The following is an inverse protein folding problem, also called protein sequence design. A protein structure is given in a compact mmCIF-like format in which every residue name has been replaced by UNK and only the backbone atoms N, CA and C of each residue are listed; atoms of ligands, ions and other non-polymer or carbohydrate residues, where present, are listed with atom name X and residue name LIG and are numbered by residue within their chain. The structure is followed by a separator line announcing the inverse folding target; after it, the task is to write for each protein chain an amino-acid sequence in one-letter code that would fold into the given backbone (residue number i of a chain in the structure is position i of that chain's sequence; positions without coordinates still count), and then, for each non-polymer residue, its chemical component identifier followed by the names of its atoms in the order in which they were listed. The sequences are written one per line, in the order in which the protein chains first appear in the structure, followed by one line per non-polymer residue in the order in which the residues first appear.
data_IF_113953028890
#
_entry.id   IF_113953028890
#
_cell.length_a   1.000
_cell.length_b   1.000
_cell.length_c   1.000
_cell.angle_alpha   90.00
_cell.angle_beta   90.00
_cell.angle_gamma   90.00
#
_symmetry.space_group_name_H-M   'P 1'
#
loop_
_entity.id
_entity.type
_entity.pdbx_description
1 polymer ?
#
# COMPACT_ATOMS: atom_id res chain seq x y z
N UNK A 1 33.56 1.85 11.78
CA UNK A 1 33.00 0.57 11.54
C UNK A 1 32.18 -0.10 12.53
N UNK A 2 31.73 0.49 14.08
CA UNK A 2 30.98 0.29 14.88
C UNK A 2 29.66 1.24 14.82
N UNK A 3 29.25 1.71 13.73
CA UNK A 3 28.24 2.75 13.55
C UNK A 3 27.20 2.57 12.40
N UNK A 4 27.83 1.92 11.48
CA UNK A 4 26.73 0.94 10.53
C UNK A 4 25.97 -0.40 10.97
N UNK A 5 26.19 -0.54 12.13
CA UNK A 5 25.36 -2.14 12.54
C UNK A 5 23.76 -1.28 13.64
N UNK A 6 24.13 -0.21 14.02
CA UNK A 6 23.14 0.14 14.94
C UNK A 6 21.58 0.68 13.89
N UNK A 7 22.14 1.12 12.99
CA UNK A 7 21.11 1.55 11.76
C UNK A 7 19.81 0.50 10.92
N UNK A 8 20.56 -0.81 11.06
CA UNK A 8 19.83 -1.87 11.14
C UNK A 8 18.58 -2.05 12.09
N UNK A 9 19.33 -2.23 13.45
CA UNK A 9 18.54 -2.07 14.52
C UNK A 9 17.71 -1.31 15.07
N UNK A 10 17.29 -0.65 14.43
CA UNK A 10 16.01 0.55 14.70
C UNK A 10 15.05 -0.18 13.68
N UNK A 11 15.04 -0.04 12.25
CA UNK A 11 14.06 -0.67 11.43
C UNK A 11 13.90 -2.26 11.88
N UNK A 12 15.03 -3.11 12.01
CA UNK A 12 14.09 -4.18 12.96
C UNK A 12 13.75 -3.96 13.69
N UNK A 13 14.15 -2.62 14.81
CA UNK A 13 12.93 -2.54 16.32
C UNK A 13 11.60 -2.57 16.17
N UNK A 14 11.07 -1.75 14.97
CA UNK A 14 9.75 -1.61 14.66
C UNK A 14 9.35 -2.82 13.91
N UNK A 15 9.76 -3.89 13.32
CA UNK A 15 9.77 -4.83 12.62
C UNK A 15 9.86 -6.17 13.59
N UNK A 16 10.73 -6.02 14.86
CA UNK A 16 10.59 -7.28 15.35
C UNK A 16 10.06 -7.22 16.56
N UNK A 17 9.17 -6.13 17.04
CA UNK A 17 8.17 -6.08 18.07
C UNK A 17 6.56 -6.15 16.99
N UNK A 18 6.61 -5.39 15.78
CA UNK A 18 5.53 -5.67 15.17
C UNK A 18 5.27 -6.93 14.26
N UNK A 19 6.51 -7.66 14.38
CA UNK A 19 6.56 -9.07 13.02
C UNK A 19 4.86 -9.97 13.28
N UNK A 20 4.50 -10.18 14.05
CA UNK A 20 3.10 -10.74 13.62
C UNK A 20 1.81 -9.98 12.76
N UNK A 21 1.50 -8.57 12.74
CA UNK A 21 0.97 -7.88 11.75
C UNK A 21 1.65 -7.02 10.78
N UNK A 22 3.08 -6.76 10.63
CA UNK A 22 3.29 -6.22 9.89
C UNK A 22 4.40 -6.92 8.69
N UNK A 23 3.91 -7.75 7.69
CA UNK A 23 4.58 -7.57 6.09
C UNK A 23 4.94 -6.31 5.82
N UNK A 24 6.09 -5.69 6.33
CA UNK A 24 6.71 -4.85 5.57
C UNK A 24 7.58 -5.37 4.10
N UNK A 25 7.00 -4.28 3.33
CA UNK A 25 7.28 -3.94 2.18
C UNK A 25 8.85 -3.61 1.76
N UNK A 26 9.30 -4.05 1.90
CA UNK A 26 10.61 -3.38 2.03
C UNK A 26 11.61 -3.01 1.72
N UNK A 27 11.74 -1.71 2.06
CA UNK A 27 12.69 -0.78 1.13
C UNK A 27 13.85 -1.75 0.24
N UNK A 28 13.28 -1.41 -0.97
CA UNK A 28 14.48 -1.79 -1.85
C UNK A 28 14.32 -3.42 -2.56
N UNK A 29 13.22 -3.93 -1.92
CA UNK A 29 12.60 -5.23 -2.49
C UNK A 29 12.36 -5.08 -3.93
N UNK A 30 12.25 -6.13 -5.12
CA UNK A 30 11.53 -5.88 -6.45
C UNK A 30 10.14 -5.85 -6.21
N UNK A 31 8.91 -5.20 -7.27
CA UNK A 31 8.01 -4.90 -7.00
C UNK A 31 7.55 -6.57 -7.39
N UNK A 32 7.92 -7.75 -7.34
CA UNK A 32 7.56 -8.91 -7.86
C UNK A 32 8.09 -9.77 -6.45
N UNK A 33 9.08 -8.97 -5.46
CA UNK A 33 8.71 -9.85 -4.63
C UNK A 33 8.02 -9.95 -3.31
N UNK A 34 7.46 -11.52 -3.27
CA UNK A 34 6.21 -11.45 -2.38
C UNK A 34 7.26 -12.72 -1.25
N UNK A 35 7.66 -12.81 0.15
CA UNK A 35 8.49 -13.57 0.97
C UNK A 35 7.47 -14.44 0.73
N UNK A 36 5.95 -14.63 1.23
CA UNK A 36 5.28 -15.33 1.53
C UNK A 36 4.45 -16.67 0.52
N UNK A 37 5.28 -16.04 -0.71
CA UNK A 37 4.71 -16.68 -2.21
C UNK A 37 4.98 -17.98 -2.14
N UNK A 38 4.43 -18.82 -2.76
CA UNK A 38 4.21 -20.28 -2.59
C UNK A 38 5.24 -21.27 -4.03
N UNK A 39 6.48 -21.98 -3.92
CA UNK A 39 6.99 -22.35 -5.14
C UNK A 39 6.00 -22.24 -6.30
N UNK A 40 4.91 -22.82 -5.99
CA UNK A 40 3.52 -23.19 -7.40
C UNK A 40 3.42 -21.96 -7.93
N UNK A 41 3.04 -20.67 -7.17
CA UNK A 41 2.83 -19.51 -7.50
C UNK A 41 3.96 -19.03 -8.33
N UNK A 42 4.83 -19.05 -7.93
CA UNK A 42 6.61 -18.70 -8.46
C UNK A 42 6.50 -19.14 -9.86
N UNK A 43 6.46 -20.25 -9.86
CA UNK A 43 6.66 -21.30 -11.37
C UNK A 43 5.17 -20.26 -12.20
N UNK A 44 4.20 -20.47 -11.76
CA UNK A 44 3.11 -19.94 -12.39
C UNK A 44 3.30 -18.93 -13.21
N UNK A 45 3.74 -18.07 -12.34
CA UNK A 45 3.96 -16.17 -12.58
C UNK A 45 5.12 -15.56 -13.24
N UNK A 46 6.36 -16.51 -13.19
CA UNK A 46 7.48 -16.83 -14.17
C UNK A 46 7.25 -17.19 -15.50
N UNK A 47 6.46 -18.14 -15.88
CA UNK A 47 5.96 -18.32 -16.75
C UNK A 47 5.06 -18.34 -17.60
N UNK A 48 4.58 -18.98 -18.90
CA UNK A 48 3.90 -18.79 -19.84
C UNK A 48 1.88 -19.06 -19.17
N UNK A 49 2.22 -19.65 -18.08
CA UNK A 49 1.20 -20.14 -17.71
C UNK A 49 0.32 -18.65 -16.57
N UNK A 50 1.14 -17.87 -16.23
CA UNK A 50 0.32 -16.73 -16.23
C UNK A 50 -0.85 -16.05 -16.69
N UNK A 51 -1.11 -16.40 -18.00
CA UNK A 51 -1.86 -15.92 -18.99
C UNK A 51 -3.29 -16.86 -19.40
N UNK A 52 -2.40 -18.50 -18.95
CA UNK A 52 -3.56 -19.22 -18.96
C UNK A 52 -4.79 -19.09 -18.04
N UNK A 53 -5.99 -19.33 -18.91
CA UNK A 53 -7.49 -19.18 -17.69
C UNK A 53 -7.63 -20.26 -17.39
N UNK A 54 -7.05 -21.55 -17.33
CA UNK A 54 -6.87 -22.72 -16.39
C UNK A 54 -6.31 -22.30 -15.37
N UNK A 55 -5.20 -21.14 -14.90
CA UNK A 55 -4.88 -21.16 -13.50
C UNK A 55 -5.71 -20.23 -12.80
N UNK A 56 -6.86 -19.60 -13.66
CA UNK A 56 -7.44 -18.28 -12.56
C UNK A 56 -7.66 -19.21 -11.06
N UNK A 57 -8.22 -19.83 -11.01
CA UNK A 57 -8.81 -20.46 -9.94
C UNK A 57 -7.71 -20.73 -8.94
N UNK A 58 -6.47 -20.98 -9.06
CA UNK A 58 -6.06 -20.83 -8.41
C UNK A 58 -5.04 -19.64 -7.90
N UNK A 59 -5.53 -18.31 -8.92
CA UNK A 59 -5.01 -17.29 -8.30
C UNK A 59 -5.88 -16.40 -7.68
N UNK A 60 -7.33 -17.52 -7.69
CA UNK A 60 -8.76 -16.35 -7.46
C UNK A 60 -9.03 -17.26 -5.62
N UNK A 61 -7.80 -18.70 -5.44
CA UNK A 61 -7.94 -19.29 -3.58
C UNK A 61 -6.38 -18.24 -3.39
N UNK A 62 -5.44 -18.15 -4.12
CA UNK A 62 -4.42 -17.56 -3.35
C UNK A 62 -4.72 -16.13 -2.64
N UNK A 63 -5.53 -15.40 -3.57
CA UNK A 63 -6.30 -14.27 -2.77
C UNK A 63 -7.23 -14.04 -1.57
N UNK A 64 -7.90 -15.28 -1.49
CA UNK A 64 -8.74 -15.74 -0.57
C UNK A 64 -7.57 -15.87 0.57
N UNK A 65 -6.37 -16.67 0.52
CA UNK A 65 -5.14 -16.61 1.62
C UNK A 65 -4.83 -15.50 1.93
N UNK A 66 -4.81 -14.65 1.13
CA UNK A 66 -3.98 -13.67 1.19
C UNK A 66 -4.85 -12.69 2.34
N UNK A 67 -6.65 -12.68 1.88
CA UNK A 67 -7.17 -12.36 3.04
C UNK A 67 -6.86 -12.60 4.33
N UNK A 68 -7.27 -13.93 4.42
CA UNK A 68 -7.25 -15.12 5.54
C UNK A 68 -5.95 -14.64 6.69
N UNK A 69 -4.72 -14.60 5.96
CA UNK A 69 -3.27 -14.93 6.83
C UNK A 69 -2.81 -13.47 6.65
N UNK A 70 -3.28 -12.23 6.15
CA UNK A 70 -2.78 -11.36 6.34
C UNK A 70 -1.51 -10.98 5.77
N UNK A 71 -1.37 -11.82 4.24
CA UNK A 71 -0.41 -11.58 3.57
C UNK A 71 -0.62 -10.98 2.10
N UNK A 72 0.36 -10.22 1.94
CA UNK A 72 0.17 -9.24 0.66
C UNK A 72 1.24 -9.74 -1.07
N UNK A 73 0.61 -9.98 -2.14
CA UNK A 73 1.55 -10.42 -3.31
C UNK A 73 0.49 -9.01 -4.59
N UNK A 74 1.66 -8.06 -4.51
CA UNK A 74 1.09 -7.24 -5.61
C UNK A 74 1.02 -7.95 -7.20
N UNK A 75 2.00 -8.86 -7.10
CA UNK A 75 2.09 -9.32 -8.35
C UNK A 75 1.18 -10.18 -9.01
N UNK A 76 0.96 -11.15 -7.89
CA UNK A 76 0.03 -11.93 -8.53
C UNK A 76 -0.90 -11.22 -8.62
N UNK A 77 -1.78 -10.51 -7.70
CA UNK A 77 -3.16 -10.05 -7.59
C UNK A 77 -3.00 -9.06 -8.86
N UNK A 78 -1.83 -8.32 -9.42
CA UNK A 78 -2.21 -7.68 -10.81
C UNK A 78 -1.90 -8.72 -12.23
N UNK A 79 -1.34 -9.98 -11.82
CA UNK A 79 -1.86 -10.90 -12.81
C UNK A 79 -2.59 -11.31 -13.07
N UNK A 80 -3.73 -11.70 -12.04
CA UNK A 80 -5.28 -11.89 -12.02
C UNK A 80 -6.22 -11.16 -12.25
N UNK A 81 -5.88 -9.43 -12.12
CA UNK A 81 -6.75 -8.83 -12.63
C UNK A 81 -6.77 -8.14 -14.09
N UNK A 82 -5.37 -8.45 -14.92
CA UNK A 82 -5.02 -8.70 -16.19
C UNK A 82 -5.49 -9.92 -16.75
N UNK A 83 -5.56 -11.19 -16.22
CA UNK A 83 -6.34 -12.33 -16.63
C UNK A 83 -7.59 -12.02 -16.68
N UNK A 84 -7.98 -11.53 -15.91
CA UNK A 84 -9.34 -11.15 -16.26
C UNK A 84 -9.88 -9.49 -17.25
N UNK A 85 -9.30 -8.99 -17.60
CA UNK A 85 -8.75 -7.76 -18.27
C UNK A 85 -9.28 -8.86 -19.91
N UNK A 86 -8.23 -10.40 -19.69
CA UNK A 86 -8.33 -10.94 -21.13
C UNK A 86 -9.66 -11.83 -21.28
N UNK A 87 -9.77 -11.90 -20.25
CA UNK A 87 -10.98 -12.78 -19.99
C UNK A 87 -12.26 -12.56 -19.35
N UNK A 88 -13.01 -11.82 -19.60
CA UNK A 88 -14.15 -11.22 -18.58
C UNK A 88 -15.23 -12.20 -18.05
N UNK A 89 -15.24 -13.01 -18.79
CA UNK A 89 -16.73 -14.01 -18.11
C UNK A 89 -16.22 -15.06 -17.13
N UNK A 90 -14.31 -14.69 -17.12
CA UNK A 90 -13.83 -15.29 -15.59
C UNK A 90 -13.57 -14.42 -14.57
N UNK A 91 -14.01 -13.35 -14.78
CA UNK A 91 -14.24 -12.63 -13.39
C UNK A 91 -14.80 -12.73 -12.21
N UNK A 92 -14.40 -12.39 -11.27
CA UNK A 92 -15.60 -13.03 -9.79
C UNK A 92 -15.21 -11.16 -9.19
N UNK A 93 -16.19 -10.84 -9.19
CA UNK A 93 -16.67 -8.80 -8.76
C UNK A 93 -15.93 -8.58 -6.73
N UNK A 94 -16.18 -10.26 -6.46
CA UNK A 94 -15.62 -10.27 -4.69
C UNK A 94 -14.44 -9.99 -4.63
N UNK A 95 -13.43 -11.17 -6.03
CA UNK A 95 -11.87 -11.48 -6.15
C UNK A 95 -11.55 -9.80 -6.40
N UNK A 96 -12.30 -8.79 -6.97
CA UNK A 96 -11.90 -7.70 -7.39
C UNK A 96 -11.67 -6.57 -6.08
N UNK A 97 -12.56 -7.03 -5.82
CA UNK A 97 -12.47 -6.26 -4.86
C UNK A 97 -12.05 -6.37 -3.62
N UNK A 98 -11.69 -7.74 -2.69
CA UNK A 98 -11.07 -7.94 -2.06
C UNK A 98 -9.45 -7.64 -2.52
N UNK A 99 -8.94 -7.62 -3.76
CA UNK A 99 -7.70 -7.20 -4.12
C UNK A 99 -7.36 -5.68 -3.94
N UNK A 100 -8.76 -4.76 -3.96
CA UNK A 100 -8.53 -3.39 -4.36
C UNK A 100 -8.75 -3.01 -2.59
N UNK A 101 -9.00 -4.00 -1.28
CA UNK A 101 -9.22 -3.85 -0.38
C UNK A 101 -7.87 -4.05 0.55
N UNK A 102 -7.51 -5.26 0.41
CA UNK A 102 -5.81 -5.82 0.63
C UNK A 102 -5.08 -4.50 -0.37
N UNK A 103 -5.07 -3.92 -1.62
CA UNK A 103 -4.03 -2.49 -2.06
C UNK A 103 -4.52 -1.34 -0.97
N UNK A 104 -5.45 -1.24 -0.10
CA UNK A 104 -5.58 -0.50 0.51
C UNK A 104 -4.84 -0.63 1.93
N UNK A 105 -4.71 -1.69 2.37
CA UNK A 105 -3.74 -1.91 3.46
C UNK A 105 -2.37 -2.21 3.18
N UNK A 106 -1.84 -1.35 2.10
CA UNK A 106 -0.62 -1.13 1.94
C UNK A 106 -0.15 0.48 1.19
N UNK A 107 -1.42 0.64 1.05
CA UNK A 107 -0.86 2.20 1.68
C UNK A 107 0.41 3.06 1.92
N UNK A 108 1.06 4.09 1.60
CA UNK A 108 0.88 4.83 0.35
C UNK A 108 1.10 4.18 -0.96
N UNK A 109 1.78 2.96 -0.98
CA UNK A 109 1.66 2.30 -2.18
C UNK A 109 0.62 2.24 -3.57
N UNK A 110 1.75 2.68 -4.46
CA UNK A 110 0.60 3.00 -5.83
C UNK A 110 -0.22 1.52 -6.26
N UNK A 111 -0.08 0.50 -5.74
CA UNK A 111 -1.25 -0.87 -6.33
C UNK A 111 -2.27 -0.38 -6.35
N UNK A 112 -3.12 0.01 -5.61
CA UNK A 112 -4.19 0.27 -5.64
C UNK A 112 -4.58 0.95 -7.02
N UNK A 113 -3.78 1.92 -7.43
CA UNK A 113 -4.12 2.93 -8.51
C UNK A 113 -3.90 1.98 -10.01
N UNK A 114 -2.75 1.22 -9.85
CA UNK A 114 -2.44 0.22 -10.75
C UNK A 114 -3.32 -1.02 -10.66
N UNK A 115 -3.58 -1.78 -10.15
CA UNK A 115 -5.54 -2.52 -9.64
C UNK A 115 -6.46 -2.01 -10.57
N UNK A 116 -6.71 -0.56 -10.30
CA UNK A 116 -7.69 0.29 -10.82
C UNK A 116 -7.50 0.70 -12.28
N UNK A 117 -6.52 0.31 -12.98
CA UNK A 117 -5.87 1.40 -14.25
C UNK A 117 -5.91 -0.42 -15.28
N UNK A 118 -6.31 -1.53 -14.38
CA UNK A 118 -6.62 -2.79 -15.27
C UNK A 118 -8.07 -2.99 -15.14
N UNK A 119 -8.84 -2.66 -14.34
CA UNK A 119 -10.67 -2.71 -14.44
C UNK A 119 -11.14 -1.99 -15.38
N UNK A 120 -11.71 -1.87 -16.11
CA UNK A 120 -12.73 -1.19 -17.31
C UNK A 120 -13.05 -0.14 -16.86
N UNK A 121 -13.12 1.18 -17.41
CA UNK A 121 -12.85 2.55 -17.26
C UNK A 121 -14.92 2.94 -16.55
N UNK A 122 -15.53 1.86 -17.04
CA UNK A 122 -16.66 2.25 -16.65
C UNK A 122 -17.38 1.80 -15.08
N UNK A 123 -16.24 1.25 -14.44
CA UNK A 123 -16.06 0.80 -13.21
C UNK A 123 -16.50 2.15 -12.26
N UNK A 124 -15.73 3.19 -12.85
CA UNK A 124 -15.33 4.74 -12.12
C UNK A 124 -16.66 5.41 -12.52
N UNK A 125 -17.49 4.69 -13.61
CA UNK A 125 -18.32 5.84 -13.91
C UNK A 125 -19.02 6.21 -13.06
N UNK A 126 -20.25 7.28 -12.64
CA UNK A 126 -21.03 8.11 -11.63
C UNK A 126 -22.17 7.16 -11.95
N UNK A 127 -22.87 6.50 -11.21
CA UNK A 127 -24.00 5.85 -11.37
C UNK A 127 -25.33 6.87 -11.95
N UNK A 128 -25.33 8.20 -12.36
CA UNK A 128 -25.92 9.33 -12.56
C UNK A 128 -25.36 9.59 -13.81
N UNK A 129 -24.76 9.14 -14.52
CA UNK A 129 -24.11 9.40 -15.86
C UNK A 129 -23.87 7.62 -16.85
N UNK A 130 -24.54 6.73 -16.72
CA UNK A 130 -24.23 5.96 -17.52
C UNK A 130 -25.63 6.01 -18.34
N UNK A 131 -25.30 6.44 -19.72
CA UNK A 131 -26.34 6.73 -20.71
C UNK A 131 -25.86 4.86 -21.42
N UNK A 132 -25.57 3.54 -20.80
CA UNK A 132 -25.78 2.39 -20.40
C UNK A 132 -26.15 2.04 -19.19
N UNK A 133 -27.55 1.68 -19.67
CA UNK A 133 -27.70 0.39 -18.27
C UNK A 133 -26.24 -0.49 -17.98
N UNK A 134 -25.85 -0.38 -16.64
CA UNK A 134 -25.09 -1.26 -16.43
C UNK A 134 -25.74 -2.49 -16.80
N UNK A 135 -24.79 -3.89 -17.19
CA UNK A 135 -25.39 -5.32 -17.50
C UNK A 135 -25.90 -5.40 -15.58
N UNK A 136 -27.03 -6.25 -15.71
CA UNK A 136 -27.35 -6.52 -14.29
C UNK A 136 -26.34 -6.80 -12.97
N UNK A 137 -25.28 -7.48 -13.81
CA UNK A 137 -24.24 -7.94 -12.85
C UNK A 137 -23.08 -6.54 -12.51
N UNK A 138 -23.05 -5.55 -13.55
CA UNK A 138 -21.89 -4.25 -13.12
C UNK A 138 -22.12 -3.53 -12.10
N UNK A 139 -23.89 -3.34 -11.83
CA UNK A 139 -23.78 -2.20 -10.47
C UNK A 139 -23.28 -2.10 -9.21
N UNK A 140 -23.36 -3.39 -8.78
CA UNK A 140 -22.80 -4.21 -7.92
C UNK A 140 -20.99 -3.73 -7.14
N UNK A 141 -20.17 -3.80 -8.58
CA UNK A 141 -19.18 -3.55 -8.35
C UNK A 141 -18.76 -2.07 -8.60
N UNK A 142 -19.27 -1.81 -9.57
CA UNK A 142 -19.24 -0.31 -9.60
C UNK A 142 -19.42 0.46 -8.61
N UNK A 143 -20.46 0.60 -7.89
CA UNK A 143 -20.67 1.01 -6.50
C UNK A 143 -19.76 0.46 -5.57
N UNK A 144 -18.95 -0.41 -5.01
CA UNK A 144 -18.27 -0.50 -4.53
C UNK A 144 -16.57 -0.37 -4.81
N UNK A 145 -16.59 -0.13 -6.20
CA UNK A 145 -15.43 -0.01 -6.45
C UNK A 145 -15.27 1.86 -6.44
N UNK A 146 -16.35 2.07 -6.37
CA UNK A 146 -16.41 4.07 -6.37
C UNK A 146 -16.31 3.80 -4.60
N UNK A 147 -16.91 3.54 -3.86
CA UNK A 147 -16.83 3.40 -2.78
C UNK A 147 -15.26 2.96 -1.96
N UNK A 148 -14.60 2.60 -2.51
CA UNK A 148 -13.30 1.78 -2.01
C UNK A 148 -12.08 3.13 -2.31
N UNK A 149 -12.65 3.68 -3.86
CA UNK A 149 -12.00 4.71 -4.44
C UNK A 149 -11.81 6.35 -2.95
N UNK A 150 -12.97 6.55 -2.89
CA UNK A 150 -13.16 7.41 -2.17
C UNK A 150 -12.72 7.15 -0.69
N UNK A 151 -12.49 5.75 0.00
CA UNK A 151 -11.60 5.71 1.21
C UNK A 151 -10.29 5.65 0.29
N UNK A 152 -9.71 5.12 -0.57
CA UNK A 152 -8.02 5.69 -1.07
C UNK A 152 -7.73 7.47 -1.45
N UNK A 153 -8.95 7.81 -1.44
CA UNK A 153 -8.05 9.32 -1.89
C UNK A 153 -8.69 9.89 -0.16
N UNK A 154 -8.85 9.59 0.63
CA UNK A 154 -9.18 10.08 2.24
C UNK A 154 -7.48 9.72 2.47
N UNK A 155 -7.36 8.55 2.55
CA UNK A 155 -5.71 7.93 3.10
C UNK A 155 -4.71 8.40 2.59
N UNK A 156 -5.17 8.89 1.03
CA UNK A 156 -3.46 9.95 0.28
C UNK A 156 -4.14 11.50 0.62
N UNK A 157 -4.99 11.55 0.94
CA UNK A 157 -5.13 13.06 1.46
C UNK A 157 -4.90 13.15 2.82
N UNK A 158 -4.23 12.31 4.00
CA UNK A 158 -3.93 12.51 4.93
C UNK A 158 -5.31 12.75 6.06
N UNK A 159 -6.57 12.43 5.44
CA UNK A 159 -7.82 12.63 6.55
C UNK A 159 -8.08 11.01 6.93
N UNK A 160 -7.37 10.83 8.07
CA UNK A 160 -7.72 9.81 8.69
C UNK A 160 -8.58 9.71 9.52
N UNK A 161 -9.26 11.10 10.08
CA UNK A 161 -10.09 10.82 10.60
C UNK A 161 -11.94 10.91 9.78
N UNK A 162 -11.69 11.55 9.14
CA UNK A 162 -12.71 11.71 7.61
C UNK A 162 -12.48 10.04 7.19
N UNK A 163 -11.40 9.45 7.18
CA UNK A 163 -11.88 7.54 6.64
C UNK A 163 -12.69 6.87 7.41
N UNK A 164 -12.23 6.88 8.53
CA UNK A 164 -12.90 5.95 9.82
C UNK A 164 -14.33 6.53 10.00
N UNK A 165 -14.67 7.62 9.79
CA UNK A 165 -15.93 7.68 9.62
C UNK A 165 -16.82 7.81 8.95
N UNK A 166 -16.17 7.47 7.07
CA UNK A 166 -16.55 7.39 5.97
C UNK A 166 -16.87 5.92 5.95
N UNK A 167 -16.04 4.29 6.76
CA UNK A 167 -15.61 3.19 6.59
C UNK A 167 -17.00 3.15 7.04
N UNK A 168 -17.30 3.61 9.16
CA UNK A 168 -18.66 3.58 9.66
C UNK A 168 -19.77 3.61 9.11
N UNK A 169 -19.42 4.50 8.18
CA UNK A 169 -21.10 5.22 7.87
C UNK A 169 -22.30 4.51 6.82
N UNK A 170 -21.57 3.22 5.96
CA UNK A 170 -22.79 2.55 4.80
C UNK A 170 -22.21 0.99 5.53
N UNK A 171 -23.13 0.26 5.27
CA UNK A 171 -23.15 -1.02 5.73
C UNK A 171 -22.51 -1.95 4.46
N UNK A 172 -22.54 -1.52 3.42
CA UNK A 172 -21.86 -1.97 2.09
C UNK A 172 -20.11 -1.68 2.71
N UNK A 173 -19.55 -0.74 3.47
CA UNK A 173 -17.96 -0.40 3.56
C UNK A 173 -17.85 -1.77 4.49
N UNK A 174 -18.43 -2.49 5.52
CA UNK A 174 -18.83 -3.06 6.06
C UNK A 174 -18.68 -4.74 5.47
N UNK A 175 -19.09 -4.41 4.57
CA UNK A 175 -19.43 -5.87 3.70
C UNK A 175 -18.00 -6.12 2.57
N UNK A 176 -17.66 -4.92 2.44
CA UNK A 176 -16.54 -5.10 1.81
C UNK A 176 -15.18 -5.57 2.58
N UNK A 177 -14.71 -5.28 3.68
CA UNK A 177 -14.09 -5.52 4.04
C UNK A 177 -13.80 -6.69 5.05
N UNK A 178 -15.22 -7.79 5.34
CA UNK A 178 -15.17 -8.31 5.63
C UNK A 178 -14.46 -9.74 5.68
N UNK A 179 -14.04 -10.15 4.65
CA UNK A 179 -13.45 -11.46 4.07
C UNK A 179 -11.44 -11.03 4.41
N UNK A 180 -11.20 -9.35 4.72
CA UNK A 180 -9.93 -9.25 4.95
C UNK A 180 -9.47 -9.45 6.43
N UNK A 181 -9.18 -10.30 7.07
CA UNK A 181 -8.74 -10.48 7.93
C UNK A 181 -7.79 -9.49 8.76
N UNK A 182 -8.42 -8.52 9.83
CA UNK A 182 -7.94 -7.67 10.62
C UNK A 182 -7.25 -6.59 10.33
N UNK A 183 -8.08 -6.17 8.73
CA UNK A 183 -7.98 -5.00 8.48
C UNK A 183 -8.12 -3.32 8.84
N UNK A 184 -8.45 -3.53 9.83
CA UNK A 184 -8.58 -1.86 10.69
C UNK A 184 -7.33 -1.71 11.52
N UNK A 185 -6.99 -2.97 12.06
CA UNK A 185 -5.24 -3.14 12.57
C UNK A 185 -4.06 -2.64 11.71
N UNK A 186 -4.26 -3.16 10.89
CA UNK A 186 -3.45 -3.27 9.79
C UNK A 186 -3.05 -1.52 8.61
N UNK A 187 -4.60 -1.09 8.47
CA UNK A 187 -4.68 0.01 8.56
C UNK A 187 -3.73 1.11 9.68
N UNK A 188 -4.46 1.01 10.65
CA UNK A 188 -4.15 1.83 12.08
C UNK A 188 -2.41 1.55 11.93
N UNK A 189 -1.68 0.48 11.59
CA UNK A 189 -0.45 0.44 11.88
C UNK A 189 0.37 0.90 10.74
N UNK A 190 -0.41 1.31 9.72
CA UNK A 190 -0.08 1.70 8.46
C UNK A 190 -0.35 3.54 8.44
N UNK A 191 -1.15 3.61 8.96
CA UNK A 191 -1.41 5.24 9.14
C UNK A 191 0.09 5.79 10.34
N UNK A 192 0.05 4.97 11.10
CA UNK A 192 1.40 4.83 12.25
C UNK A 192 2.62 4.94 11.98
N UNK A 193 3.20 3.80 10.64
CA UNK A 193 4.24 3.72 9.97
C UNK A 193 4.42 5.56 9.19
N UNK A 194 3.23 5.60 8.55
CA UNK A 194 3.54 6.83 7.56
C UNK A 194 3.44 8.22 8.06
N UNK A 195 3.29 8.54 9.61
CA UNK A 195 2.83 9.45 10.27
C UNK A 195 4.18 9.41 10.86
N UNK A 196 4.98 8.61 11.02
CA UNK A 196 6.15 8.63 11.83
C UNK A 196 7.60 8.70 10.91
N UNK A 197 7.09 8.52 9.39
CA UNK A 197 8.10 9.31 8.80
C UNK A 197 8.13 10.63 8.55
N UNK A 198 6.55 11.59 8.59
CA UNK A 198 6.77 12.84 8.49
C UNK A 198 6.69 13.56 9.80
N UNK A 199 6.53 13.34 11.33
CA UNK A 199 6.82 14.01 12.37
C UNK A 199 7.38 13.46 12.76
N UNK A 200 7.97 13.92 14.46
CA UNK A 200 8.60 13.86 15.33
C UNK A 200 7.94 13.91 16.82
N UNK A 201 6.97 14.89 16.71
CA UNK A 201 5.97 14.79 17.93
C UNK A 201 4.64 15.30 17.04
N UNK A 202 4.18 14.30 17.86
CA UNK A 202 2.23 14.90 17.46
C UNK A 202 1.26 14.89 19.02
N UNK A 203 0.50 16.02 19.14
CA UNK A 203 -0.73 16.01 19.74
C UNK A 203 -1.27 14.74 20.07
N UNK A 204 -1.68 14.46 21.41
CA UNK A 204 -2.48 13.15 21.50
C UNK A 204 -3.77 13.13 21.06
N UNK A 205 -4.27 14.14 21.60
CA UNK A 205 -5.96 14.37 20.41
C UNK A 205 -6.10 13.99 18.72
N UNK A 206 -4.72 14.51 18.28
CA UNK A 206 -4.93 14.10 16.79
C UNK A 206 -4.58 12.75 16.53
N UNK A 207 -3.43 12.37 17.25
CA UNK A 207 -3.14 11.21 16.78
C UNK A 207 -4.43 9.68 17.30
N UNK A 208 -5.02 10.09 18.67
CA UNK A 208 -6.53 9.52 18.93
C UNK A 208 -7.00 9.14 17.56
N UNK A 209 -7.36 10.52 16.87
CA UNK A 209 -8.57 10.93 16.12
C UNK A 209 -8.07 9.99 14.63
N UNK A 210 -6.88 10.46 14.52
CA UNK A 210 -6.22 9.67 13.07
C UNK A 210 -6.33 8.08 12.95
N UNK A 211 -5.73 7.73 14.59
CA UNK A 211 -5.96 6.08 14.80
C UNK A 211 -7.53 5.60 15.01
N UNK A 212 -8.17 6.39 15.35
CA UNK A 212 -9.89 6.00 15.84
C UNK A 212 -9.91 4.89 16.95
N UNK A 213 -8.59 5.32 17.61
CA UNK A 213 -8.23 4.80 19.00
C UNK A 213 -8.39 5.27 20.44
N UNK A 214 -8.67 5.50 21.51
CA UNK A 214 -9.13 6.21 22.65
C UNK A 214 -8.68 5.33 24.03
N UNK A 215 -8.14 6.18 25.25
CA UNK A 215 -7.86 5.55 26.70
C UNK A 215 -6.27 4.69 26.60
N UNK A 216 -6.98 3.22 27.26
CA UNK A 216 -6.27 2.68 27.24
C UNK A 216 -5.82 1.41 26.19
N UNK A 217 -6.32 1.64 25.08
CA UNK A 217 -6.47 0.49 23.67
C UNK A 217 -4.90 1.45 22.41
N UNK A 218 -5.25 2.87 23.22
CA UNK A 218 -4.46 3.96 22.41
C UNK A 218 -2.86 3.66 23.29
N UNK A 219 -3.09 3.88 24.51
CA UNK A 219 -1.43 3.76 24.99
C UNK A 219 -0.66 2.43 24.45
N UNK A 220 -1.74 1.11 24.58
CA UNK A 220 -1.29 0.08 24.14
C UNK A 220 -0.66 -0.38 23.07
N UNK A 221 -1.32 0.63 21.99
CA UNK A 221 -1.02 0.15 20.48
C UNK A 221 0.23 1.38 20.65
N UNK A 222 0.31 2.77 21.40
CA UNK A 222 1.44 3.37 21.17
C UNK A 222 2.61 2.93 21.54
N UNK A 223 2.49 2.22 22.67
CA UNK A 223 3.68 1.82 23.56
C UNK A 223 4.47 0.64 23.41
N UNK A 224 3.28 -0.43 22.79
CA UNK A 224 3.65 -1.69 22.72
C UNK A 224 4.05 -1.95 21.19
N UNK A 225 2.83 -1.65 20.10
CA UNK A 225 3.24 -1.60 18.73
C UNK A 225 4.00 -0.81 18.21
N UNK A 226 3.81 0.44 18.29
CA UNK A 226 5.19 1.63 17.78
C UNK A 226 6.01 1.66 18.38
N UNK A 227 6.33 1.39 19.78
CA UNK A 227 7.12 1.80 20.45
C UNK A 227 7.60 3.29 20.62
N UNK A 228 6.82 3.97 20.80
CA UNK A 228 6.87 5.55 21.05
C UNK A 228 6.55 6.26 22.34
N UNK A 229 6.99 7.22 22.55
CA UNK A 229 7.04 7.75 23.80
C UNK A 229 5.91 8.81 24.05
N UNK A 230 5.12 8.06 25.10
CA UNK A 230 3.96 9.01 25.88
C UNK A 230 4.50 10.05 26.30
N UNK A 231 4.55 11.68 26.60
CA UNK A 231 5.11 12.73 27.20
C UNK A 231 3.52 13.34 27.66
N UNK A 232 2.97 12.99 28.15
CA UNK A 232 1.64 13.34 28.73
C UNK A 232 0.44 13.97 27.61
N UNK A 233 0.67 14.95 27.13
CA UNK A 233 -0.42 15.60 25.62
C UNK A 233 0.28 15.76 24.51
N UNK A 234 1.78 15.17 24.73
CA UNK A 234 2.63 14.96 23.42
C UNK A 234 2.98 13.51 22.75
N UNK A 235 3.34 13.03 21.96
CA UNK A 235 3.49 11.99 21.64
C UNK A 235 5.06 11.92 20.65
N UNK A 236 6.24 11.25 21.67
CA UNK A 236 7.62 11.40 20.60
C UNK A 236 7.64 10.67 20.00
N UNK A 237 7.77 10.46 18.88
CA UNK A 237 8.08 9.64 17.45
C UNK A 237 9.84 9.41 17.62
N UNK A 238 10.08 8.43 17.32
CA UNK A 238 11.53 8.13 16.96
C UNK A 238 12.30 8.82 16.34
N UNK A 239 13.85 9.02 16.12
CA UNK A 239 14.36 9.52 14.70
C UNK A 239 14.64 8.51 13.93
N UNK A 240 14.23 8.38 13.02
CA UNK A 240 14.61 7.73 11.50
C UNK A 240 15.08 8.07 10.33
N UNK A 241 15.34 7.59 9.15
CA UNK A 241 15.84 7.94 7.64
C UNK A 241 14.91 9.60 7.30
N UNK A 242 14.06 9.06 7.76
CA UNK A 242 12.45 10.03 6.58
C UNK A 242 12.14 11.09 7.24
N UNK A 243 11.86 11.21 9.06
CA UNK A 243 11.56 12.45 9.74
C UNK A 243 12.70 12.73 10.30
N UNK A 244 14.50 12.72 9.78
CA UNK A 244 15.64 13.31 10.17
C UNK A 244 15.80 14.25 9.09
N UNK A 245 15.55 15.64 9.65
CA UNK A 245 15.83 16.75 8.79
C UNK A 245 17.55 16.95 8.50
N UNK A 246 17.63 16.61 7.31
CA UNK A 246 19.00 17.01 6.66
C UNK A 246 19.06 17.56 5.84
N UNK A 247 19.37 19.14 5.82
CA UNK A 247 19.78 19.91 5.47
C UNK A 247 20.93 19.96 4.22
N UNK A 248 20.13 19.20 2.83
CA UNK A 248 20.71 19.07 1.80
C UNK A 248 21.26 19.94 1.05
N UNK A 249 22.79 21.02 1.02
CA UNK A 249 23.39 21.43 0.60
C UNK A 249 23.72 21.13 -0.53
N UNK A 250 23.25 21.64 -1.46
CA UNK A 250 23.36 20.68 -2.78
C UNK A 250 24.40 22.13 -3.58
N UNK A 251 25.35 21.54 -3.63
CA UNK A 251 26.68 21.77 -4.62
C UNK A 251 26.85 21.32 -5.30
N UNK A 252 26.36 21.43 -6.39
CA UNK A 252 26.84 21.42 -7.67
C UNK A 252 28.34 21.58 -7.98
N UNK A 253 29.17 19.91 -7.61
CA UNK A 253 30.40 19.42 -8.17
C UNK A 253 30.79 18.82 -9.63
N UNK A 254 30.64 19.97 -10.53
CA UNK A 254 31.01 20.00 -11.41
C UNK A 254 32.48 19.40 -11.84
N UNK A 255 32.89 18.63 -12.21
CA UNK A 255 33.94 18.34 -12.27
C UNK A 255 34.95 18.73 -13.59
N UNK A 256 35.82 19.35 -13.94
CA UNK A 256 36.01 19.81 -15.28
C UNK A 256 36.07 18.79 -16.54
N UNK A 257 36.68 17.43 -16.41
CA UNK A 257 36.77 16.04 -16.80
C UNK A 257 34.86 15.90 -17.45
N UNK A 258 33.79 16.66 -16.67
CA UNK A 258 32.46 16.19 -17.49
C UNK A 258 32.44 17.05 -18.28
N UNK A 259 33.20 17.91 -18.86
CA UNK A 259 33.42 18.95 -19.92
C UNK A 259 34.45 18.78 -21.05
N UNK A 260 35.10 17.68 -20.87
CA UNK A 260 36.11 17.35 -21.25
C UNK A 260 35.78 16.68 -23.27
N UNK A 261 34.65 16.14 -22.81
CA UNK A 261 34.17 15.74 -24.38
C UNK A 261 33.79 16.72 -25.45
N UNK A 262 33.14 17.95 -24.55
CA UNK A 262 32.81 19.30 -25.06
C UNK A 262 34.15 20.06 -25.76
N UNK A 263 34.96 20.03 -24.83
CA UNK A 263 36.30 20.67 -25.05
C UNK A 263 37.06 19.66 -26.14
N UNK A 264 37.41 18.46 -26.02
CA UNK A 264 38.06 18.04 -27.16
C UNK A 264 36.89 17.99 -28.78
N UNK A 265 35.86 17.92 -28.56
CA UNK A 265 35.13 18.00 -29.73
C UNK A 265 35.15 19.94 -30.69
N UNK A 266 35.47 20.52 -29.74
CA UNK A 266 35.94 21.90 -30.06
C UNK A 266 37.52 22.03 -30.71
N UNK A 267 38.33 21.21 -30.50
CA UNK A 267 39.50 21.07 -30.85
C UNK A 267 39.79 19.93 -32.13
N UNK A 268 38.74 19.05 -32.18
CA UNK A 268 38.86 18.59 -33.07
C UNK A 268 38.33 19.03 -34.87
N UNK A 269 39.57 19.46 -35.86
CA UNK A 269 38.99 19.57 -36.96
C UNK A 269 38.44 18.74 -37.88
N UNK A 270 37.32 19.39 -38.13
CA UNK A 270 37.00 18.42 -39.49
C UNK A 270 37.74 18.01 -40.73
N UNK A 271 37.60 16.69 -40.70
CA UNK A 271 39.04 16.29 -41.86
C UNK A 271 37.96 16.48 -43.09
#
# INVERSE_FOLDING_TARGET
MRRLVALSEFDQAFDTNSSSLIHTTTMGAPFDFAPERPDHMQQILDGLDRYNPETTGVFQDYVMQQCENQTYDCYANLALLKLYQFNPHLARDETITNILVKALTVFPSPDFSLGLSLLPPHVLAPLSSSLHNPAAGDAPLSEAVQKLNELRNLLEGADYATFWSTLDSDDLYADLIADVSGFEELMRVRIAATVSQAVREVDRSILESWLNLSGSEFDNFVGSVCGWNIDGAKIKVPINKDNEAKGTVVRENVKFDQFARVIKRAYEQPA
#
